data_IF_704716340434
#
_entry.id   IF_704716340434
#
_cell.length_a   1.000
_cell.length_b   1.000
_cell.length_c   1.000
_cell.angle_alpha   90.00
_cell.angle_beta   90.00
_cell.angle_gamma   90.00
#
_symmetry.space_group_name_H-M   'P 1'
#
loop_
_entity.id
_entity.type
_entity.pdbx_description
1 polymer ?
#
# COMPACT_ATOMS: atom_id res chain seq x y z
N UNK A 1 -26.23 6.82 54.26
CA UNK A 1 -27.33 7.27 52.97
C UNK A 1 -26.23 8.36 52.08
N UNK A 2 -25.08 8.38 51.66
CA UNK A 2 -24.34 7.28 50.83
C UNK A 2 -24.87 6.23 49.69
N UNK A 3 -24.89 7.35 48.68
CA UNK A 3 -24.83 6.34 47.54
C UNK A 3 -23.70 7.15 46.28
N UNK A 4 -22.60 6.72 46.83
CA UNK A 4 -21.50 6.91 45.58
C UNK A 4 -20.82 5.79 44.72
N UNK A 5 -21.86 5.42 43.75
CA UNK A 5 -21.81 4.70 42.74
C UNK A 5 -20.30 5.10 41.78
N UNK A 6 -19.52 4.86 41.62
CA UNK A 6 -18.25 4.88 41.29
C UNK A 6 -18.72 3.43 39.76
N UNK A 7 -18.95 4.38 38.53
CA UNK A 7 -18.75 3.37 37.51
C UNK A 7 -17.18 3.39 37.30
N UNK A 8 -16.74 2.61 37.90
CA UNK A 8 -15.23 1.62 36.89
C UNK A 8 -15.98 1.22 35.44
N UNK A 9 -15.46 2.12 34.54
CA UNK A 9 -15.40 2.11 33.39
C UNK A 9 -13.76 0.53 33.44
N UNK A 10 -13.98 -0.54 33.12
CA UNK A 10 -13.24 -1.66 32.50
C UNK A 10 -12.34 -1.01 31.69
N UNK A 11 -11.14 -0.56 31.28
CA UNK A 11 -10.30 -0.45 30.46
C UNK A 11 -10.44 -1.57 29.72
N UNK A 12 -10.29 -1.78 28.57
CA UNK A 12 -9.83 -2.68 27.85
C UNK A 12 -8.36 -3.50 27.84
N UNK A 13 -8.37 -4.32 27.77
CA UNK A 13 -6.68 -4.71 28.93
C UNK A 13 -6.04 -4.55 27.79
N UNK A 14 -5.01 -3.43 27.79
CA UNK A 14 -3.88 -3.05 26.37
C UNK A 14 -3.26 -4.51 26.79
N UNK A 15 -2.72 -4.90 25.20
CA UNK A 15 -1.71 -6.01 25.61
C UNK A 15 -0.77 -5.58 26.13
N UNK A 16 -0.07 -5.78 26.81
CA UNK A 16 0.87 -5.72 27.62
C UNK A 16 2.49 -6.27 26.80
N UNK A 17 3.15 -5.01 26.48
CA UNK A 17 4.66 -5.41 26.28
C UNK A 17 5.69 -5.18 26.69
N UNK A 18 6.56 -5.63 26.68
CA UNK A 18 8.08 -5.55 27.54
C UNK A 18 9.22 -5.27 26.30
N UNK A 19 10.09 -4.18 26.29
CA UNK A 19 11.48 -4.14 25.93
C UNK A 19 12.40 -4.96 25.91
N UNK A 20 13.12 -5.68 24.50
CA UNK A 20 13.57 -6.86 25.24
C UNK A 20 15.35 -5.66 24.96
N UNK A 21 15.70 -5.51 23.62
CA UNK A 21 16.64 -5.07 23.49
C UNK A 21 16.49 -4.04 22.13
N UNK A 22 17.71 -3.20 22.30
CA UNK A 22 17.82 -1.70 21.53
C UNK A 22 19.04 -2.66 20.51
N UNK A 23 18.39 -2.32 19.41
CA UNK A 23 19.12 -2.80 17.93
C UNK A 23 19.53 -1.63 16.64
N UNK A 24 19.71 -0.31 17.55
CA UNK A 24 19.65 1.09 16.54
C UNK A 24 19.26 2.07 17.93
N UNK A 25 19.41 3.42 17.26
CA UNK A 25 19.51 4.84 17.87
C UNK A 25 17.87 5.29 18.17
N UNK A 26 17.39 5.07 19.40
CA UNK A 26 15.76 4.97 19.47
C UNK A 26 15.07 3.87 19.47
N UNK A 27 15.69 2.83 18.95
CA UNK A 27 14.89 1.58 18.13
C UNK A 27 14.94 0.34 19.21
N UNK A 28 13.93 0.30 19.32
CA UNK A 28 14.10 -1.40 20.39
C UNK A 28 13.09 -2.09 19.71
N UNK A 29 13.70 -4.05 20.06
CA UNK A 29 12.74 -4.93 20.11
C UNK A 29 11.78 -4.82 21.47
N UNK A 30 10.51 -5.62 21.19
CA UNK A 30 10.09 -5.62 21.90
C UNK A 30 8.71 -6.99 21.97
N UNK A 31 8.34 -7.22 22.93
CA UNK A 31 7.41 -8.95 22.76
C UNK A 31 6.42 -8.63 23.64
N UNK A 32 5.02 -9.01 23.28
CA UNK A 32 3.60 -9.45 23.69
C UNK A 32 3.91 -10.19 25.78
N UNK A 33 4.20 -9.39 26.35
CA UNK A 33 3.69 -10.44 27.93
C UNK A 33 2.42 -11.24 27.48
N UNK A 34 3.57 -13.19 27.72
CA UNK A 34 2.27 -13.86 27.93
C UNK A 34 2.03 -14.49 26.36
N UNK A 35 2.91 -13.87 25.07
CA UNK A 35 2.57 -14.66 23.59
C UNK A 35 3.47 -16.06 23.70
N UNK A 36 2.62 -17.34 23.47
CA UNK A 36 3.06 -18.44 23.17
C UNK A 36 4.26 -18.48 22.43
N UNK A 37 3.53 -17.62 20.86
CA UNK A 37 4.28 -17.52 20.01
C UNK A 37 5.91 -16.57 19.93
N UNK A 38 5.95 -15.59 20.77
CA UNK A 38 7.31 -14.66 21.36
C UNK A 38 7.27 -13.88 19.97
N UNK A 39 6.07 -13.54 19.54
CA UNK A 39 6.22 -12.68 18.18
C UNK A 39 7.46 -11.79 18.58
N UNK A 40 7.85 -10.74 17.74
CA UNK A 40 8.86 -9.99 17.64
C UNK A 40 7.71 -9.04 17.47
N UNK A 41 8.30 -7.47 18.07
CA UNK A 41 7.83 -6.27 18.17
C UNK A 41 9.05 -4.91 17.67
N UNK A 42 8.78 -4.03 16.90
CA UNK A 42 9.58 -3.19 17.57
C UNK A 42 9.10 -1.74 17.95
N UNK A 43 9.75 -1.50 18.94
CA UNK A 43 9.64 0.38 19.86
C UNK A 43 10.38 1.21 19.81
N UNK A 44 9.85 2.45 19.43
CA UNK A 44 10.50 3.20 19.63
C UNK A 44 9.66 4.46 20.38
N UNK A 45 10.69 5.19 21.37
CA UNK A 45 9.96 5.83 22.20
C UNK A 45 9.27 7.04 21.22
N UNK A 46 8.36 7.90 21.75
CA UNK A 46 7.57 9.25 21.52
C UNK A 46 8.52 10.55 21.16
N UNK A 47 9.31 10.78 22.16
CA UNK A 47 10.38 11.44 21.89
C UNK A 47 11.14 11.51 20.29
N UNK A 48 11.68 10.28 19.97
CA UNK A 48 12.28 10.07 18.69
C UNK A 48 11.67 10.77 17.62
N UNK A 49 9.94 10.74 17.32
CA UNK A 49 9.36 11.40 16.15
C UNK A 49 9.42 12.62 16.66
N UNK A 50 9.54 13.80 17.71
CA UNK A 50 9.62 14.78 17.45
C UNK A 50 10.64 15.54 17.12
N UNK A 51 11.93 14.73 17.26
CA UNK A 51 12.85 15.18 16.15
C UNK A 51 13.05 15.86 14.34
N UNK A 52 11.70 15.54 13.80
CA UNK A 52 11.13 15.58 12.65
C UNK A 52 9.71 16.83 12.46
N UNK A 53 9.43 17.38 13.81
CA UNK A 53 8.59 18.13 14.12
C UNK A 53 8.85 19.14 14.17
N UNK A 54 8.44 20.39 14.11
CA UNK A 54 8.63 21.48 14.37
C UNK A 54 8.70 21.84 16.06
N UNK A 55 9.54 22.90 16.63
CA UNK A 55 9.47 23.14 17.72
C UNK A 55 7.78 23.68 18.31
N UNK A 56 7.38 24.30 17.35
CA UNK A 56 6.24 24.84 17.85
C UNK A 56 5.19 23.43 17.79
N UNK A 57 5.47 22.49 17.44
CA UNK A 57 4.64 21.37 16.99
C UNK A 57 4.27 20.06 17.90
N UNK A 58 5.58 20.53 17.98
CA UNK A 58 6.03 19.17 19.08
C UNK A 58 5.18 19.03 20.60
N UNK A 59 4.88 20.36 21.05
CA UNK A 59 4.16 20.61 22.31
C UNK A 59 3.05 20.07 21.97
N UNK A 60 2.55 20.48 20.92
CA UNK A 60 1.07 19.96 20.59
C UNK A 60 0.74 18.61 20.15
N UNK A 61 1.90 18.17 19.44
CA UNK A 61 2.42 16.07 19.69
C UNK A 61 1.73 16.07 20.58
N UNK A 62 2.83 15.84 21.77
CA UNK A 62 2.65 15.45 22.94
C UNK A 62 1.77 15.68 23.75
N UNK A 63 0.74 16.60 23.81
CA UNK A 63 -0.57 17.25 24.14
C UNK A 63 -1.30 16.17 23.58
N UNK A 64 -1.45 15.62 22.15
CA UNK A 64 -2.78 14.60 21.23
C UNK A 64 -2.64 13.74 22.14
N UNK A 65 -1.23 13.07 22.03
CA UNK A 65 -0.94 11.50 22.73
C UNK A 65 -1.24 11.31 24.23
N UNK A 66 -0.29 12.52 24.78
CA UNK A 66 -0.75 11.95 26.17
C UNK A 66 -1.68 12.30 26.89
N UNK A 67 -2.62 13.90 26.65
CA UNK A 67 -3.38 14.95 27.20
C UNK A 67 -5.22 14.08 26.10
N UNK A 68 -5.00 13.96 25.06
CA UNK A 68 -6.22 13.65 24.31
C UNK A 68 -6.10 12.00 24.06
N UNK A 69 -5.03 11.23 24.53
CA UNK A 69 -5.31 9.89 24.37
C UNK A 69 -5.18 9.21 22.97
N UNK A 70 -4.96 10.18 22.09
CA UNK A 70 -5.41 9.76 20.23
C UNK A 70 -4.96 8.54 19.44
N UNK A 71 -3.45 8.18 20.54
CA UNK A 71 -2.32 7.13 20.24
C UNK A 71 -3.66 5.63 19.88
N UNK A 72 -4.88 5.97 20.79
CA UNK A 72 -6.06 5.07 20.09
C UNK A 72 -6.46 4.88 18.99
N UNK A 73 -6.90 6.22 18.69
CA UNK A 73 -7.04 6.72 16.82
C UNK A 73 -6.17 6.82 16.02
N UNK A 74 -4.94 6.91 16.64
CA UNK A 74 -3.80 6.52 15.52
C UNK A 74 -4.02 4.97 15.22
N UNK A 75 -4.05 4.45 16.08
CA UNK A 75 -3.81 2.81 16.26
C UNK A 75 -4.90 2.43 15.04
N UNK A 76 -6.64 2.81 15.37
CA UNK A 76 -6.91 2.59 14.44
C UNK A 76 -7.05 2.95 13.00
N UNK A 77 -6.71 3.39 13.37
CA UNK A 77 -6.50 4.03 11.39
C UNK A 77 -5.13 3.11 10.86
N UNK A 78 -4.29 2.75 11.89
CA UNK A 78 -3.37 1.81 11.10
C UNK A 78 -3.83 0.07 11.11
N UNK A 79 -4.98 -0.04 11.62
CA UNK A 79 -5.03 -1.63 12.04
C UNK A 79 -5.78 -2.33 10.80
N UNK A 80 -4.86 -2.20 9.51
CA UNK A 80 -4.85 -2.94 8.52
C UNK A 80 -3.84 -4.19 8.12
N UNK A 81 -4.37 -5.45 7.82
CA UNK A 81 -3.21 -6.59 7.64
C UNK A 81 -2.12 -6.32 7.01
N UNK A 82 -2.25 -5.55 5.33
CA UNK A 82 -1.52 -4.82 4.73
C UNK A 82 -0.77 -3.51 5.03
N UNK A 83 -1.08 -3.16 6.38
CA UNK A 83 -0.03 -1.70 6.97
C UNK A 83 0.07 -2.46 7.57
N UNK A 84 1.82 -1.40 8.02
CA UNK A 84 2.67 -1.88 8.88
C UNK A 84 1.69 -1.30 10.41
N UNK A 85 1.40 -2.19 11.21
CA UNK A 85 0.53 -1.34 12.32
C UNK A 85 1.23 -0.76 13.83
N UNK A 86 0.26 -0.13 14.13
CA UNK A 86 0.79 0.12 15.43
C UNK A 86 -0.45 -0.23 16.34
N UNK A 87 0.65 -1.74 17.03
CA UNK A 87 0.05 -2.55 18.19
C UNK A 87 -0.08 -2.42 19.35
N UNK A 88 0.59 -1.27 19.78
CA UNK A 88 0.91 -0.84 21.49
C UNK A 88 1.42 0.46 21.71
N UNK A 89 1.16 0.09 22.83
CA UNK A 89 2.18 1.18 24.04
C UNK A 89 2.95 0.54 24.83
N UNK A 90 4.62 1.30 25.28
CA UNK A 90 4.65 0.67 26.51
C UNK A 90 5.21 2.18 27.68
N UNK A 91 4.60 2.05 28.80
CA UNK A 91 4.66 2.94 29.62
C UNK A 91 5.95 2.53 30.63
N UNK A 92 6.96 3.03 30.54
CA UNK A 92 8.45 3.20 31.98
C UNK A 92 8.39 4.27 32.66
N UNK A 93 8.53 4.07 33.47
CA UNK A 93 8.82 5.04 34.65
C UNK A 93 10.13 4.49 34.73
N UNK A 94 11.21 5.46 34.34
CA UNK A 94 12.53 5.81 34.99
C UNK A 94 12.70 5.37 36.24
N UNK A 95 13.71 4.08 36.26
CA UNK A 95 13.85 4.53 37.91
C UNK A 95 15.58 4.46 37.70
N UNK A 96 15.42 6.14 38.42
CA UNK A 96 16.77 6.52 38.64
C UNK A 96 17.79 5.89 39.55
N UNK A 97 19.09 5.60 38.97
CA UNK A 97 20.00 5.25 40.59
C UNK A 97 19.57 5.91 41.94
N UNK A 98 19.28 6.85 41.84
CA UNK A 98 19.28 7.68 43.20
C UNK A 98 18.05 7.61 43.76
N UNK A 99 17.42 6.37 43.83
CA UNK A 99 15.69 6.34 44.00
C UNK A 99 15.06 7.51 44.00
N UNK A 100 15.14 8.57 43.26
CA UNK A 100 14.34 9.64 42.92
C UNK A 100 13.06 9.19 42.08
N UNK A 101 12.26 9.39 42.17
CA UNK A 101 11.07 9.03 40.91
C UNK A 101 11.02 10.21 40.83
N UNK A 102 11.91 9.95 39.42
CA UNK A 102 11.31 10.75 38.36
C UNK A 102 10.04 11.20 38.10
N UNK A 103 9.26 12.15 37.79
CA UNK A 103 7.65 11.98 37.65
C UNK A 103 7.61 12.14 36.07
N UNK A 104 8.66 11.78 35.14
CA UNK A 104 8.92 11.96 33.93
C UNK A 104 8.75 10.21 33.14
N UNK A 105 7.13 10.08 32.80
CA UNK A 105 7.32 8.77 32.23
C UNK A 105 8.20 8.54 30.89
N UNK A 106 8.50 7.60 30.44
CA UNK A 106 8.87 7.35 29.53
C UNK A 106 8.03 6.63 28.37
N UNK A 107 7.20 7.16 27.63
CA UNK A 107 6.72 6.34 26.45
C UNK A 107 7.07 6.00 24.87
N UNK A 108 6.74 4.42 24.70
CA UNK A 108 6.89 3.88 23.50
C UNK A 108 5.38 3.36 22.80
N UNK A 109 5.43 3.87 21.54
CA UNK A 109 4.93 3.30 20.62
C UNK A 109 5.54 1.99 19.77
N UNK A 110 4.80 0.69 19.99
CA UNK A 110 4.65 -0.86 19.45
C UNK A 110 4.21 -0.97 18.06
N UNK A 111 4.84 -1.22 16.59
CA UNK A 111 5.13 -1.57 15.62
C UNK A 111 5.12 -3.02 15.28
N UNK A 112 4.46 -3.03 14.49
CA UNK A 112 4.76 -4.81 13.66
C UNK A 112 6.46 -4.82 13.61
N UNK A 113 7.04 -5.89 13.30
CA UNK A 113 8.11 -6.26 12.56
C UNK A 113 8.16 -6.87 11.66
N UNK A 114 8.68 -6.24 10.70
CA UNK A 114 8.63 -6.79 9.69
C UNK A 114 10.59 -7.96 9.31
N UNK A 115 10.09 -8.69 9.16
CA UNK A 115 11.35 -9.52 9.41
C UNK A 115 11.95 -10.15 8.58
N UNK A 116 11.46 -10.06 7.26
CA UNK A 116 11.85 -10.24 6.04
C UNK A 116 12.20 -8.91 4.77
N UNK A 117 12.60 -7.75 5.47
CA UNK A 117 12.57 -6.55 4.86
C UNK A 117 11.65 -6.44 4.17
N UNK A 118 12.55 -5.11 3.60
CA UNK A 118 11.38 -4.87 2.30
C UNK A 118 11.88 -4.84 0.76
N UNK A 119 11.15 -4.45 -0.18
CA UNK A 119 11.01 -4.89 -1.54
C UNK A 119 12.07 -4.40 -2.54
N UNK A 120 12.86 -3.30 -1.50
CA UNK A 120 14.18 -2.23 -2.25
C UNK A 120 15.69 -3.41 -2.02
N UNK A 121 15.16 -4.35 -0.63
CA UNK A 121 16.12 -5.11 -0.28
C UNK A 121 16.22 -6.21 -1.03
N UNK A 122 14.83 -7.11 -1.59
CA UNK A 122 14.49 -8.03 -2.94
C UNK A 122 15.18 -7.68 -4.36
N UNK A 123 14.94 -6.42 -4.44
CA UNK A 123 15.59 -5.98 -5.73
C UNK A 123 17.32 -6.23 -5.65
N UNK A 124 17.85 -5.42 -4.58
CA UNK A 124 19.48 -5.43 -4.49
C UNK A 124 19.64 -6.91 -4.60
N UNK A 125 19.24 -7.86 -4.11
CA UNK A 125 19.70 -9.15 -4.38
C UNK A 125 19.05 -10.05 -5.22
N UNK A 126 18.15 -9.96 -5.91
CA UNK A 126 18.05 -10.30 -7.13
C UNK A 126 18.51 -9.42 -8.26
N UNK A 127 19.78 -9.83 -8.58
CA UNK A 127 20.45 -9.29 -9.94
C UNK A 127 19.27 -9.66 -11.19
N UNK A 128 19.17 -8.25 -11.78
CA UNK A 128 18.74 -8.15 -13.26
C UNK A 128 19.17 -8.60 -13.97
N UNK A 129 18.73 -9.69 -14.89
CA UNK A 129 19.00 -10.48 -15.81
C UNK A 129 18.42 -10.29 -17.30
N UNK A 130 17.40 -10.47 -16.82
CA UNK A 130 16.16 -10.57 -18.13
C UNK A 130 15.27 -9.30 -18.07
N UNK A 131 14.90 -8.48 -18.83
CA UNK A 131 13.95 -7.94 -18.55
C UNK A 131 12.25 -8.50 -18.91
N UNK A 132 12.26 -9.73 -19.71
CA UNK A 132 11.39 -10.59 -19.83
C UNK A 132 10.96 -11.27 -18.81
N UNK A 133 11.43 -11.95 -17.88
CA UNK A 133 11.04 -12.12 -16.78
C UNK A 133 11.78 -11.70 -15.52
N UNK A 134 11.40 -11.35 -14.01
CA UNK A 134 12.18 -10.80 -13.04
C UNK A 134 11.76 -11.41 -11.86
N UNK A 135 10.83 -11.41 -11.47
CA UNK A 135 10.41 -12.16 -10.17
C UNK A 135 9.34 -12.57 -10.79
N UNK A 136 8.75 -14.02 -9.45
CA UNK A 136 7.66 -15.10 -9.62
C UNK A 136 6.72 -13.77 -9.74
N UNK A 137 5.51 -14.77 -10.62
CA UNK A 137 4.53 -14.18 -10.85
C UNK A 137 3.33 -14.43 -9.79
N UNK A 138 3.17 -15.34 -8.94
CA UNK A 138 2.98 -15.31 -7.40
C UNK A 138 3.60 -14.29 -6.70
N UNK A 139 4.30 -13.59 -6.44
CA UNK A 139 5.29 -12.74 -5.64
C UNK A 139 4.73 -11.51 -6.09
N UNK A 140 4.31 -11.35 -7.44
CA UNK A 140 4.40 -9.93 -7.89
C UNK A 140 2.73 -9.90 -7.67
N UNK A 141 1.79 -11.07 -7.63
CA UNK A 141 0.51 -10.83 -7.33
C UNK A 141 0.27 -10.60 -5.62
N UNK A 142 1.08 -11.62 -5.18
CA UNK A 142 1.12 -10.99 -3.87
C UNK A 142 1.02 -9.33 -2.81
N UNK A 143 2.14 -8.91 -4.00
CA UNK A 143 2.43 -7.46 -3.41
C UNK A 143 1.53 -6.89 -4.17
N UNK A 144 0.45 -6.80 -5.46
CA UNK A 144 -0.31 -5.85 -5.84
C UNK A 144 -1.53 -6.12 -5.06
N UNK A 145 -2.33 -7.57 -4.75
CA UNK A 145 -3.16 -7.69 -3.77
C UNK A 145 -2.96 -6.23 -2.88
N UNK A 146 -1.68 -7.40 -1.73
CA UNK A 146 -1.92 -6.33 -0.12
C UNK A 146 -1.31 -4.76 -0.50
N UNK A 147 -0.96 -4.06 -1.52
CA UNK A 147 -0.93 -2.65 -1.88
C UNK A 147 -2.43 -2.16 -2.59
N UNK A 148 -3.29 -3.41 -3.58
CA UNK A 148 -4.81 -2.48 -3.27
C UNK A 148 -5.28 -2.77 -2.47
N UNK A 149 -5.63 -3.46 -1.64
CA UNK A 149 -5.88 -3.66 -0.10
C UNK A 149 -5.92 -2.71 0.54
N UNK A 150 -4.45 -2.65 0.71
CA UNK A 150 -4.00 -1.14 1.85
C UNK A 150 -4.65 0.06 1.55
N UNK A 151 -4.56 0.44 -0.27
CA UNK A 151 -5.32 1.92 -0.35
C UNK A 151 -6.58 1.72 -0.31
N UNK A 152 -7.39 1.06 -0.74
CA UNK A 152 -8.86 0.54 -0.28
C UNK A 152 -8.97 1.24 1.14
N UNK A 153 -8.74 0.33 1.80
CA UNK A 153 -8.51 0.29 3.36
C UNK A 153 -8.15 2.39 3.81
N UNK A 154 -6.88 2.86 2.97
CA UNK A 154 -6.93 4.58 3.66
C UNK A 154 -7.59 5.46 2.97
N UNK A 155 -7.89 5.21 1.61
CA UNK A 155 -9.33 5.66 1.02
C UNK A 155 -10.46 5.96 1.21
N UNK A 156 -11.20 4.67 0.58
CA UNK A 156 -12.20 4.21 1.58
C UNK A 156 -12.52 3.87 2.41
N UNK A 157 -11.84 3.41 3.14
CA UNK A 157 -12.55 3.08 4.60
C UNK A 157 -12.78 1.84 4.51
N UNK A 158 -12.47 1.08 3.37
CA UNK A 158 -13.04 -0.53 3.22
C UNK A 158 -12.13 -1.67 3.78
N UNK A 159 -12.52 -2.29 4.61
CA UNK A 159 -12.15 -3.73 4.71
C UNK A 159 -12.71 -5.11 3.79
N UNK A 160 -11.89 -5.91 3.81
CA UNK A 160 -12.20 -7.36 3.00
C UNK A 160 -12.82 -7.91 4.00
N UNK A 161 -13.95 -8.31 4.26
CA UNK A 161 -14.32 -9.19 5.13
C UNK A 161 -14.18 -11.09 4.67
N UNK A 162 -13.08 -11.62 5.92
CA UNK A 162 -12.87 -12.45 5.56
C UNK A 162 -13.92 -13.71 6.04
N UNK A 163 -14.06 -14.69 4.79
CA UNK A 163 -15.34 -15.81 5.16
C UNK A 163 -14.76 -16.73 4.69
N UNK A 164 -14.43 -17.73 6.03
CA UNK A 164 -13.78 -19.10 5.46
C UNK A 164 -14.72 -20.58 4.88
N UNK A 165 -15.98 -19.50 4.34
CA UNK A 165 -16.74 -20.78 3.73
C UNK A 165 -17.09 -19.84 2.59
N UNK A 166 -16.34 -18.96 2.25
CA UNK A 166 -16.59 -18.59 0.84
C UNK A 166 -16.48 -19.50 -0.49
N UNK A 167 -17.41 -19.71 -1.67
CA UNK A 167 -17.02 -20.39 -2.37
C UNK A 167 -16.18 -19.57 -3.58
N UNK A 168 -15.46 -20.39 -4.63
CA UNK A 168 -14.93 -20.05 -5.96
C UNK A 168 -15.99 -19.16 -6.73
N UNK A 169 -15.72 -17.79 -6.53
CA UNK A 169 -16.15 -16.73 -7.66
C UNK A 169 -17.53 -15.85 -6.62
N UNK A 170 -17.26 -16.42 -5.30
CA UNK A 170 -17.99 -15.06 -4.73
C UNK A 170 -17.55 -14.11 -4.27
N UNK A 171 -18.38 -12.63 -4.61
CA UNK A 171 -17.77 -11.25 -4.33
C UNK A 171 -17.28 -11.05 -2.97
N UNK A 172 -16.16 -10.04 -3.21
CA UNK A 172 -15.57 -9.78 -2.31
C UNK A 172 -16.28 -8.98 -1.27
N UNK A 173 -16.65 -9.37 -0.04
CA UNK A 173 -17.60 -8.44 0.99
C UNK A 173 -16.79 -7.68 1.57
N UNK A 174 -16.91 -6.21 1.48
CA UNK A 174 -16.43 -4.88 2.04
C UNK A 174 -17.09 -4.08 2.94
N UNK A 175 -16.61 -4.89 4.29
CA UNK A 175 -17.42 -3.60 5.30
C UNK A 175 -16.45 -2.00 5.57
N UNK A 176 -17.43 -1.27 5.66
CA UNK A 176 -16.92 -0.16 6.17
C UNK A 176 -16.80 0.21 7.64
N UNK A 177 -15.18 0.62 7.48
CA UNK A 177 -14.62 0.49 9.19
C UNK A 177 -15.26 1.77 10.04
N UNK A 178 -15.39 2.72 9.70
CA UNK A 178 -16.10 3.80 10.07
C UNK A 178 -17.17 4.66 8.70
N UNK A 179 -18.16 5.20 9.47
CA UNK A 179 -19.01 6.19 8.47
C UNK A 179 -18.45 7.06 8.43
N UNK A 180 -17.84 7.96 9.24
CA UNK A 180 -16.98 8.93 8.80
C UNK A 180 -15.58 9.33 8.57
N UNK A 181 -15.40 7.80 8.00
CA UNK A 181 -13.72 7.77 7.64
C UNK A 181 -13.48 8.94 6.39
N UNK A 182 -12.19 8.97 7.14
CA UNK A 182 -11.49 10.57 5.93
C UNK A 182 -10.53 10.36 5.18
N UNK A 183 -10.58 9.93 3.89
CA UNK A 183 -9.69 9.33 3.06
C UNK A 183 -8.53 9.63 3.57
N UNK A 184 -6.83 8.76 3.28
CA UNK A 184 -5.83 9.31 3.45
C UNK A 184 -5.08 8.73 1.98
N UNK A 185 -4.16 9.75 1.93
CA UNK A 185 -3.10 9.49 0.92
C UNK A 185 -2.05 9.43 1.13
N UNK A 186 -1.42 8.61 1.21
CA UNK A 186 -0.14 7.81 1.80
C UNK A 186 1.36 8.26 1.03
N UNK A 187 0.74 8.97 -0.28
CA UNK A 187 2.49 10.12 -1.03
C UNK A 187 3.58 9.33 -0.99
N UNK A 188 3.89 8.17 -0.56
CA UNK A 188 5.19 7.77 -0.61
C UNK A 188 5.08 5.96 -1.31
N UNK A 189 4.32 5.32 -2.49
CA UNK A 189 4.21 4.18 -2.29
C UNK A 189 5.39 3.85 -3.03
N UNK A 190 6.53 3.39 -2.43
CA UNK A 190 7.65 2.96 -3.40
C UNK A 190 8.36 1.79 -2.53
N UNK A 191 9.16 1.24 -3.32
CA UNK A 191 9.98 -0.14 -2.74
C UNK A 191 10.69 -0.17 -1.89
N UNK A 192 11.09 0.67 -1.06
CA UNK A 192 11.70 1.42 0.34
C UNK A 192 10.62 1.11 1.33
N UNK A 193 9.40 1.25 1.07
CA UNK A 193 8.56 1.24 2.14
C UNK A 193 7.19 0.27 1.42
N UNK A 194 7.76 -1.13 1.22
CA UNK A 194 7.01 -1.77 0.96
C UNK A 194 8.00 -3.01 1.50
N UNK A 195 7.26 -3.62 3.30
CA UNK A 195 7.88 -4.77 4.02
C UNK A 195 7.20 -5.96 3.85
N UNK A 196 8.22 -7.03 4.17
CA UNK A 196 7.78 -8.08 4.35
C UNK A 196 7.43 -8.97 5.68
N UNK A 197 7.19 -10.45 5.84
CA UNK A 197 7.18 -10.85 7.38
C UNK A 197 7.50 -12.28 7.08
N UNK A 198 8.30 -12.82 7.49
CA UNK A 198 8.41 -14.36 7.43
C UNK A 198 7.03 -15.02 7.53
N UNK A 199 6.60 -15.91 6.70
CA UNK A 199 5.65 -17.01 7.05
C UNK A 199 5.38 -17.57 8.31
N UNK A 200 4.42 -17.19 8.68
CA UNK A 200 3.56 -18.01 9.68
C UNK A 200 2.70 -19.33 9.81
N UNK A 201 2.51 -19.73 8.62
CA UNK A 201 1.54 -21.11 8.41
C UNK A 201 2.06 -21.64 6.94
N UNK A 202 0.90 -22.26 6.53
CA UNK A 202 1.36 -23.05 4.85
C UNK A 202 1.03 -21.27 3.70
N UNK A 203 0.87 -20.62 4.41
CA UNK A 203 1.30 -19.44 2.70
C UNK A 203 2.56 -19.34 2.50
N UNK A 204 2.11 -18.99 0.64
CA UNK A 204 3.77 -19.03 0.32
C UNK A 204 4.46 -18.12 0.61
N UNK A 205 4.03 -16.99 0.63
CA UNK A 205 4.47 -15.41 1.09
C UNK A 205 3.99 -15.43 2.70
N UNK A 206 4.81 -14.55 3.54
CA UNK A 206 4.11 -13.81 4.62
C UNK A 206 3.73 -13.04 4.52
N UNK A 207 3.37 -12.15 5.50
CA UNK A 207 2.25 -10.85 5.63
C UNK A 207 3.18 -9.33 4.56
N UNK A 208 2.78 -8.89 3.23
CA UNK A 208 3.44 -8.28 2.77
C UNK A 208 2.46 -6.21 3.55
N UNK A 209 2.94 -5.54 3.49
CA UNK A 209 2.62 -4.41 4.54
C UNK A 209 3.45 -2.96 3.69
N UNK A 210 2.49 -1.85 3.24
CA UNK A 210 2.88 -0.94 3.51
C UNK A 210 3.23 0.02 4.68
N UNK A 211 4.37 0.73 4.75
CA UNK A 211 4.45 1.22 6.11
C UNK A 211 5.33 2.70 5.41
N UNK A 212 6.20 3.78 6.27
CA UNK A 212 6.40 4.79 5.82
C UNK A 212 5.32 5.74 5.96
N UNK A 213 4.37 5.99 6.76
CA UNK A 213 3.61 7.03 6.98
C UNK A 213 4.06 8.31 7.10
N UNK A 214 5.46 8.93 7.25
CA UNK A 214 6.31 10.16 7.35
C UNK A 214 5.35 11.12 6.57
N UNK A 215 5.20 11.12 5.65
CA UNK A 215 4.98 11.67 4.12
C UNK A 215 2.80 11.53 3.71
N UNK A 216 2.15 11.40 4.94
CA UNK A 216 0.23 10.98 5.03
C UNK A 216 0.06 12.13 4.53
N UNK A 217 -1.12 12.25 3.89
CA UNK A 217 -2.22 13.34 4.19
C UNK A 217 -3.60 12.85 4.55
N UNK A 218 -4.51 13.25 5.38
CA UNK A 218 -6.01 13.15 5.56
C UNK A 218 -6.22 14.02 4.02
N UNK A 219 -7.00 13.75 3.46
CA UNK A 219 -8.14 14.44 3.13
C UNK A 219 -9.08 14.75 3.59
N UNK A 220 -9.33 15.81 3.47
CA UNK A 220 -11.06 16.24 4.21
C UNK A 220 -12.35 15.89 3.60
N UNK A 221 -12.31 15.11 2.96
CA UNK A 221 -13.24 15.46 1.83
C UNK A 221 -14.73 13.99 1.83
N UNK A 222 -15.42 14.08 2.07
CA UNK A 222 -16.59 12.33 2.07
C UNK A 222 -16.75 12.08 1.11
N UNK A 223 -16.42 10.62 0.88
CA UNK A 223 -16.67 9.66 -0.20
C UNK A 223 -18.36 9.27 -0.29
N UNK A 224 -19.15 10.28 -0.26
CA UNK A 224 -20.38 10.13 -0.12
C UNK A 224 -21.27 10.73 -1.57
N UNK A 225 -21.22 9.77 -2.23
CA UNK A 225 -21.96 10.41 -3.56
C UNK A 225 -22.97 10.61 -3.87
N UNK A 226 -24.31 11.21 -3.08
CA UNK A 226 -25.16 11.77 -3.18
C UNK A 226 -25.20 13.69 -4.21
N UNK A 227 -25.33 13.15 -5.31
CA UNK A 227 -25.55 14.08 -6.56
C UNK A 227 -25.83 15.74 -5.58
N UNK A 228 -25.18 16.61 -5.56
CA UNK A 228 -25.69 18.00 -5.94
C UNK A 228 -25.11 18.83 -7.14
N UNK A 229 -25.59 19.30 -7.54
CA UNK A 229 -25.60 19.65 -9.27
C UNK A 229 -24.56 20.98 -8.94
N UNK A 230 -23.46 21.29 -9.42
CA UNK A 230 -22.79 22.40 -9.43
C UNK A 230 -21.86 22.55 -8.23
N UNK A 231 -20.88 21.73 -7.99
CA UNK A 231 -19.49 21.46 -7.29
C UNK A 231 -19.07 21.11 -7.94
N UNK A 232 -17.55 21.04 -7.47
CA UNK A 232 -16.21 20.11 -8.05
C UNK A 232 -16.56 18.63 -7.76
N UNK A 233 -16.03 17.68 -8.96
CA UNK A 233 -16.29 16.34 -8.50
C UNK A 233 -16.13 15.55 -7.33
N UNK A 234 -17.34 15.28 -6.91
CA UNK A 234 -17.54 15.13 -5.59
C UNK A 234 -16.80 13.79 -5.16
N UNK A 235 -16.57 13.56 -3.69
CA UNK A 235 -15.32 12.46 -3.50
C UNK A 235 -13.98 12.12 -3.96
N UNK A 236 -13.45 13.20 -4.66
CA UNK A 236 -11.94 13.10 -5.03
C UNK A 236 -10.70 13.66 -4.07
N UNK A 237 -10.05 12.90 -3.11
CA UNK A 237 -8.82 12.95 -2.21
C UNK A 237 -7.66 13.66 -3.24
N UNK A 238 -7.63 14.66 -2.57
CA UNK A 238 -6.61 15.82 -2.90
C UNK A 238 -6.13 16.55 -2.22
N UNK A 239 -4.32 16.76 -2.47
CA UNK A 239 -3.91 17.09 -1.42
C UNK A 239 -2.09 17.57 -2.64
N UNK A 240 -1.15 18.57 -2.03
CA UNK A 240 -0.18 18.58 -2.60
C UNK A 240 0.81 17.36 -2.35
N UNK A 241 1.61 16.89 -3.82
CA UNK A 241 2.59 16.18 -3.50
C UNK A 241 3.49 15.80 -2.27
N UNK A 242 3.97 17.22 -1.76
CA UNK A 242 4.66 17.16 -0.66
C UNK A 242 4.12 18.67 0.28
N UNK A 243 4.01 18.89 1.34
CA UNK A 243 3.80 19.70 2.17
C UNK A 243 2.16 19.75 2.20
N UNK A 244 1.92 20.94 3.04
CA UNK A 244 0.53 21.04 3.91
C UNK A 244 -0.14 22.63 2.46
N UNK A 245 -0.57 22.13 1.70
CA UNK A 245 -1.53 22.83 0.66
C UNK A 245 -2.86 23.29 1.49
N UNK A 246 -3.96 24.32 1.59
CA UNK A 246 -5.14 24.55 0.96
C UNK A 246 -5.86 23.49 0.31
N UNK A 247 -6.82 23.13 0.46
CA UNK A 247 -7.63 22.70 -1.01
C UNK A 247 -8.01 23.36 -1.45
N UNK A 248 -7.94 24.67 -1.25
CA UNK A 248 -8.52 25.93 -2.41
C UNK A 248 -7.41 25.87 -3.20
N UNK A 249 -6.12 25.97 -2.37
CA UNK A 249 -4.88 26.34 -3.42
C UNK A 249 -4.21 24.41 -4.60
N UNK A 250 -4.68 24.17 -3.75
CA UNK A 250 -4.49 22.68 -4.69
C UNK A 250 -5.76 22.43 -5.81
N UNK A 251 -6.82 22.60 -5.18
CA UNK A 251 -8.04 22.44 -5.96
C UNK A 251 -7.58 23.38 -7.48
N UNK A 252 -6.90 24.30 -7.60
CA UNK A 252 -7.13 25.52 -8.32
C UNK A 252 -5.87 25.26 -9.29
N UNK A 253 -4.93 24.45 -9.27
CA UNK A 253 -3.78 23.49 -9.46
C UNK A 253 -4.08 22.50 -10.33
N UNK A 254 -5.15 21.59 -10.05
CA UNK A 254 -6.12 20.50 -10.49
C UNK A 254 -6.57 20.74 -11.54
N UNK A 255 -7.03 21.82 -11.74
CA UNK A 255 -7.79 22.85 -12.96
C UNK A 255 -7.06 22.92 -14.17
N UNK A 256 -5.70 22.97 -13.66
CA UNK A 256 -4.44 23.84 -14.69
C UNK A 256 -3.40 22.57 -15.05
N UNK A 257 -2.84 22.75 -16.09
CA UNK A 257 -1.92 21.66 -16.83
C UNK A 257 -1.03 21.45 -15.63
N UNK A 258 -1.16 20.28 -14.83
CA UNK A 258 0.17 20.02 -14.05
C UNK A 258 1.65 19.92 -14.32
N UNK A 259 1.97 19.85 -15.59
CA UNK A 259 3.45 20.16 -15.93
C UNK A 259 3.80 21.36 -15.84
N UNK A 260 2.96 22.35 -15.97
CA UNK A 260 3.09 24.26 -15.26
C UNK A 260 3.65 24.28 -13.59
N UNK A 261 3.34 23.27 -12.67
CA UNK A 261 3.70 23.08 -11.67
C UNK A 261 4.52 22.39 -11.33
N UNK A 262 5.91 22.75 -10.59
CA UNK A 262 6.88 21.54 -9.78
C UNK A 262 6.51 20.72 -9.31
N UNK A 263 7.07 19.19 -9.19
CA UNK A 263 7.06 17.69 -8.37
C UNK A 263 5.79 18.16 -7.68
N UNK A 264 6.69 19.02 -6.48
CA UNK A 264 6.00 19.14 -5.05
C UNK A 264 5.12 19.33 -4.90
N UNK A 265 4.76 20.63 -5.71
CA UNK A 265 3.44 21.15 -5.42
C UNK A 265 2.31 20.92 -6.74
N UNK A 266 2.74 19.68 -7.14
CA UNK A 266 1.69 18.94 -7.99
C UNK A 266 0.24 18.31 -7.21
N UNK A 267 -0.82 18.65 -7.73
CA UNK A 267 -2.18 17.91 -7.11
C UNK A 267 -1.58 16.10 -6.96
N UNK A 268 -1.83 15.94 -6.09
CA UNK A 268 -1.65 14.27 -5.73
C UNK A 268 -3.16 13.97 -4.98
N UNK A 269 -3.55 12.68 -5.94
CA UNK A 269 -4.95 11.81 -5.45
C UNK A 269 -4.61 10.06 -5.89
N UNK A 270 -5.85 9.64 -5.43
CA UNK A 270 -5.55 8.28 -5.71
C UNK A 270 -5.04 7.78 -6.76
N UNK A 271 -5.37 8.20 -8.11
CA UNK A 271 -4.50 7.89 -9.56
C UNK A 271 -2.88 7.95 -9.35
N UNK A 272 -2.21 9.15 -8.55
CA UNK A 272 -0.71 8.76 -8.16
C UNK A 272 -0.89 7.40 -7.38
N UNK A 273 -1.56 7.30 -6.44
CA UNK A 273 -1.30 5.95 -5.90
C UNK A 273 -1.04 4.46 -7.06
N UNK A 274 -2.60 4.65 -7.55
CA UNK A 274 -2.95 3.25 -8.24
C UNK A 274 -1.42 3.26 -9.19
N UNK A 275 -1.25 4.47 -9.85
CA UNK A 275 0.13 4.84 -10.67
C UNK A 275 1.24 4.37 -10.17
N UNK A 276 1.34 4.54 -8.37
CA UNK A 276 2.70 3.99 -7.83
C UNK A 276 2.56 2.74 -7.81
N UNK A 277 1.38 2.23 -7.70
CA UNK A 277 1.75 0.51 -7.52
C UNK A 277 1.81 -0.25 -8.53
N UNK A 278 1.04 0.27 -9.76
CA UNK A 278 1.30 -0.29 -11.03
C UNK A 278 2.69 0.09 -11.40
N UNK A 279 3.68 0.75 -11.53
CA UNK A 279 4.73 0.83 -11.42
C UNK A 279 5.54 0.24 -10.62
N UNK A 280 5.45 0.00 -9.63
CA UNK A 280 6.46 -0.72 -8.58
C UNK A 280 6.03 -2.38 -8.79
N UNK A 281 5.06 -2.67 -9.43
CA UNK A 281 4.29 -4.35 -10.08
C UNK A 281 5.30 -4.68 -11.19
N UNK A 282 5.07 -3.05 -12.01
CA UNK A 282 6.15 -3.48 -13.48
C UNK A 282 7.38 -3.34 -13.29
N UNK A 283 8.35 -3.15 -12.20
CA UNK A 283 9.63 -3.17 -11.81
C UNK A 283 9.74 -4.45 -11.32
N UNK A 284 8.75 -5.15 -10.59
CA UNK A 284 8.76 -6.53 -10.16
C UNK A 284 9.21 -7.73 -11.27
N UNK A 285 8.28 -7.02 -12.86
CA UNK A 285 7.92 -7.90 -13.59
C UNK A 285 9.30 -7.56 -14.57
N UNK A 286 9.49 -6.45 -14.92
CA UNK A 286 10.79 -6.34 -16.06
C UNK A 286 11.78 -5.57 -15.18
N UNK A 287 12.28 -5.58 -14.25
CA UNK A 287 13.33 -5.07 -13.58
C UNK A 287 13.70 -3.60 -13.84
N UNK A 288 12.92 -2.95 -14.65
CA UNK A 288 13.39 -1.40 -14.97
C UNK A 288 11.95 -0.90 -14.19
N UNK A 289 12.40 0.53 -13.53
CA UNK A 289 11.58 1.37 -13.02
C UNK A 289 10.84 2.74 -13.99
N UNK A 290 9.94 2.50 -14.24
CA UNK A 290 9.18 3.96 -14.86
C UNK A 290 9.38 4.95 -14.29
N UNK A 291 9.92 5.97 -14.83
CA UNK A 291 10.09 7.34 -13.84
C UNK A 291 9.05 8.45 -15.06
N UNK A 292 7.94 8.88 -14.22
CA UNK A 292 6.85 9.52 -14.83
C UNK A 292 7.23 10.46 -14.48
N UNK A 293 7.59 10.97 -13.49
CA UNK A 293 8.49 12.13 -13.15
C UNK A 293 9.97 12.04 -12.61
N UNK A 294 10.77 12.59 -13.63
CA UNK A 294 12.44 12.37 -13.25
C UNK A 294 12.67 13.20 -12.30
N UNK A 295 13.07 13.19 -10.94
CA UNK A 295 13.62 13.69 -9.87
C UNK A 295 14.65 15.01 -10.25
N UNK A 296 15.84 15.08 -11.27
CA UNK A 296 16.33 15.80 -11.33
C UNK A 296 15.94 16.95 -12.55
N UNK A 297 15.03 16.98 -13.39
CA UNK A 297 14.18 17.84 -14.26
C UNK A 297 12.76 17.77 -14.53
N UNK A 298 12.13 17.46 -13.80
CA UNK A 298 10.41 16.94 -13.64
C UNK A 298 9.67 16.93 -15.00
N UNK A 299 10.97 16.09 -15.74
CA UNK A 299 10.90 15.24 -17.03
C UNK A 299 9.86 13.83 -17.14
N UNK A 300 8.74 13.51 -18.02
CA UNK A 300 8.63 12.35 -18.35
C UNK A 300 9.50 11.45 -18.92
N UNK A 301 9.89 10.01 -18.77
CA UNK A 301 10.36 8.73 -19.40
C UNK A 301 9.41 7.46 -19.54
N UNK A 302 8.44 8.39 -19.57
CA UNK A 302 7.35 7.14 -20.17
C UNK A 302 6.57 7.03 -21.36
N UNK A 303 6.39 6.08 -22.13
CA UNK A 303 5.83 6.16 -23.20
C UNK A 303 4.48 5.14 -23.14
N UNK A 304 3.03 5.42 -23.34
CA UNK A 304 1.93 4.21 -23.63
C UNK A 304 2.13 4.02 -24.95
N UNK A 305 1.36 3.27 -25.45
CA UNK A 305 0.93 2.47 -26.85
C UNK A 305 -0.49 3.66 -26.99
N UNK A 306 -0.94 4.32 -27.92
CA UNK A 306 -2.19 5.20 -28.30
C UNK A 306 -3.13 3.99 -28.57
N UNK A 307 -2.79 2.67 -29.01
CA UNK A 307 -3.27 1.65 -29.58
C UNK A 307 -3.94 0.78 -28.14
N UNK A 308 -3.52 0.92 -27.11
CA UNK A 308 -3.74 0.28 -25.72
C UNK A 308 -3.30 -1.15 -26.13
N UNK A 309 -2.19 -1.05 -26.47
CA UNK A 309 -1.39 -2.80 -27.10
C UNK A 309 -1.21 -2.84 -28.20
N UNK A 310 -0.62 -2.17 -29.35
CA UNK A 310 -0.50 -2.65 -30.34
C UNK A 310 0.32 -4.15 -30.99
N UNK A 311 1.51 -4.37 -30.08
CA UNK A 311 2.28 -5.73 -30.37
C UNK A 311 1.45 -7.06 -30.13
N UNK A 312 0.85 -6.82 -29.11
CA UNK A 312 -0.62 -7.72 -28.59
C UNK A 312 -1.73 -8.05 -29.26
N UNK A 313 -2.64 -6.87 -29.66
CA UNK A 313 -3.00 -6.66 -30.82
C UNK A 313 -2.54 -7.63 -32.44
N UNK A 314 -1.90 -7.10 -32.38
CA UNK A 314 -0.91 -7.96 -33.94
C UNK A 314 -1.33 -9.28 -33.70
N UNK A 315 -0.49 -9.47 -32.72
CA UNK A 315 -0.29 -10.97 -32.11
C UNK A 315 -1.64 -11.34 -32.56
N UNK A 316 -2.80 -11.11 -31.51
CA UNK A 316 -3.95 -11.63 -31.42
C UNK A 316 -4.81 -11.92 -33.07
N UNK A 317 -4.35 -10.44 -33.72
CA UNK A 317 -5.17 -10.95 -35.03
C UNK A 317 -4.50 -12.08 -36.05
N UNK A 318 -3.03 -12.03 -35.62
CA UNK A 318 -2.26 -13.06 -36.12
C UNK A 318 -2.52 -14.64 -35.43
N UNK A 319 -3.67 -14.92 -34.68
CA UNK A 319 -4.07 -15.95 -34.22
C UNK A 319 -3.40 -16.22 -32.76
N UNK A 320 -2.75 -15.47 -32.26
CA UNK A 320 -2.19 -15.51 -31.19
C UNK A 320 -3.13 -15.73 -29.73
N UNK A 321 -2.81 -17.18 -28.97
CA UNK A 321 -3.85 -17.75 -27.75
C UNK A 321 -2.64 -18.09 -26.35
N UNK A 322 -1.79 -17.42 -26.68
CA UNK A 322 -0.61 -17.95 -25.21
C UNK A 322 -1.25 -17.15 -24.23
N UNK A 323 -1.08 -17.61 -23.44
CA UNK A 323 -1.42 -17.62 -21.79
C UNK A 323 -0.37 -16.05 -21.68
N UNK A 324 1.13 -16.36 -21.93
CA UNK A 324 2.28 -15.80 -21.02
C UNK A 324 2.35 -14.71 -22.32
N UNK A 325 2.99 -13.04 -22.43
CA UNK A 325 3.35 -12.58 -23.10
C UNK A 325 4.95 -13.06 -23.37
N UNK A 326 5.73 -11.82 -24.43
CA UNK A 326 7.00 -12.56 -24.65
C UNK A 326 7.02 -13.64 -25.14
N UNK A 327 5.98 -14.08 -25.77
CA UNK A 327 5.38 -15.52 -26.40
C UNK A 327 6.15 -14.74 -28.10
N UNK A 328 6.80 -15.95 -28.96
CA UNK A 328 6.91 -16.00 -30.58
C UNK A 328 6.02 -15.37 -31.18
N UNK A 329 4.42 -14.71 -31.13
CA UNK A 329 3.74 -14.44 -31.73
C UNK A 329 4.25 -12.79 -31.35
N UNK A 330 4.79 -12.32 -30.57
CA UNK A 330 4.82 -10.79 -30.26
C UNK A 330 6.46 -10.37 -31.05
N UNK A 331 5.96 -9.70 -32.07
CA UNK A 331 6.93 -9.34 -32.78
C UNK A 331 8.20 -8.46 -32.50
N UNK A 332 9.21 -8.63 -32.99
CA UNK A 332 10.99 -8.06 -32.37
C UNK A 332 10.38 -6.12 -32.73
N UNK A 333 9.74 -5.84 -33.81
CA UNK A 333 9.15 -4.47 -34.22
C UNK A 333 8.69 -3.44 -32.93
N UNK A 334 8.97 -2.37 -32.89
CA UNK A 334 8.68 -1.28 -31.71
C UNK A 334 7.44 -0.80 -31.81
N UNK A 335 6.72 -0.61 -30.79
CA UNK A 335 5.33 0.09 -31.49
C UNK A 335 5.71 1.12 -32.48
N UNK A 336 4.95 1.30 -32.92
CA UNK A 336 4.20 2.55 -34.27
C UNK A 336 3.87 3.38 -33.53
N UNK A 337 2.67 3.09 -32.39
CA UNK A 337 1.89 4.39 -31.47
C UNK A 337 2.37 4.71 -30.65
N UNK A 338 3.81 4.91 -30.78
CA UNK A 338 3.97 5.21 -28.69
C UNK A 338 3.68 6.35 -28.59
N UNK A 339 3.15 6.93 -27.80
CA UNK A 339 2.86 8.06 -27.10
C UNK A 339 3.12 8.42 -25.57
N UNK A 340 3.90 10.10 -25.51
CA UNK A 340 3.67 10.49 -24.04
C UNK A 340 2.42 11.62 -24.40
N UNK A 341 1.74 11.65 -23.32
CA UNK A 341 0.84 12.93 -22.68
C UNK A 341 1.62 13.62 -22.11
N UNK A 342 3.20 13.62 -21.40
CA UNK A 342 3.84 15.08 -20.78
C UNK A 342 4.73 15.29 -21.80
N UNK A 343 5.13 16.24 -21.57
CA UNK A 343 5.90 17.36 -22.27
C UNK A 343 7.05 16.50 -22.46
N UNK A 344 8.00 16.35 -23.55
CA UNK A 344 9.35 15.44 -23.78
C UNK A 344 10.53 16.32 -23.33
N UNK A 345 11.55 15.85 -22.43
CA UNK A 345 12.58 15.96 -22.01
C UNK A 345 13.08 16.89 -22.77
N UNK A 346 13.04 18.48 -22.30
CA UNK A 346 14.38 19.65 -23.36
C UNK A 346 15.38 18.59 -24.39
N UNK A 347 15.56 19.23 -24.61
CA UNK A 347 17.09 18.86 -25.93
C UNK A 347 18.06 18.88 -24.93
N UNK A 348 18.42 20.32 -24.66
CA UNK A 348 18.85 21.03 -23.82
C UNK A 348 19.87 20.20 -22.84
N UNK A 349 18.69 19.40 -21.85
CA UNK A 349 18.79 19.50 -20.52
C UNK A 349 19.73 17.45 -21.20
N UNK A 350 20.30 16.81 -21.51
CA UNK A 350 20.57 15.63 -21.56
C UNK A 350 20.46 14.76 -21.03
N UNK A 351 19.00 14.40 -20.54
CA UNK A 351 18.35 13.32 -19.41
C UNK A 351 19.28 12.04 -19.88
N UNK A 352 19.72 11.09 -18.92
CA UNK A 352 20.18 9.73 -19.56
C UNK A 352 19.02 8.94 -19.25
N UNK A 353 18.19 9.42 -18.83
CA UNK A 353 16.76 8.59 -17.74
C UNK A 353 16.53 7.75 -19.47
N UNK A 354 16.42 6.37 -19.63
CA UNK A 354 15.89 5.43 -20.80
C UNK A 354 14.15 5.70 -20.51
N UNK A 355 13.51 6.18 -21.80
CA UNK A 355 12.46 6.33 -22.22
C UNK A 355 11.47 4.89 -22.41
N UNK A 356 10.79 4.10 -21.72
CA UNK A 356 10.25 2.93 -21.55
C UNK A 356 8.22 3.11 -22.06
N UNK A 357 8.61 2.36 -22.93
CA UNK A 357 7.30 1.93 -23.61
C UNK A 357 6.51 1.14 -22.53
N UNK A 358 5.41 1.33 -21.89
CA UNK A 358 5.06 0.38 -20.88
C UNK A 358 4.28 -0.66 -21.34
N UNK A 359 3.35 -0.60 -22.58
CA UNK A 359 2.46 -1.54 -23.02
C UNK A 359 3.21 -2.56 -24.01
N UNK A 360 4.44 -1.82 -24.90
CA UNK A 360 5.70 -2.90 -25.06
C UNK A 360 6.45 -3.67 -24.10
N UNK A 361 7.12 -2.95 -22.94
CA UNK A 361 7.37 -3.78 -21.93
C UNK A 361 6.60 -4.85 -21.40
N UNK A 362 5.28 -4.79 -21.27
CA UNK A 362 4.55 -5.78 -20.48
C UNK A 362 4.02 -6.66 -21.85
N UNK A 363 4.12 -6.36 -22.88
CA UNK A 363 3.73 -7.40 -24.17
C UNK A 363 4.75 -7.88 -24.11
N UNK A 364 6.30 -7.79 -24.05
CA UNK A 364 7.55 -8.43 -23.96
C UNK A 364 7.58 -9.74 -22.78
N UNK A 365 6.92 -9.22 -21.70
CA UNK A 365 7.37 -9.57 -20.31
C UNK A 365 6.45 -11.01 -20.63
N UNK A 366 7.27 -12.29 -20.16
CA UNK A 366 6.65 -13.72 -19.88
C UNK A 366 5.85 -13.67 -18.52
N UNK A 367 5.04 -12.96 -18.25
CA UNK A 367 3.86 -13.13 -17.43
C UNK A 367 2.94 -13.68 -18.18
N UNK A 368 1.55 -13.66 -17.47
CA UNK A 368 0.46 -13.89 -17.47
C UNK A 368 -0.41 -12.91 -18.36
N UNK A 369 -1.42 -12.78 -19.40
CA UNK A 369 -2.35 -11.34 -19.27
C UNK A 369 -3.00 -11.39 -18.02
N UNK A 370 -3.25 -12.34 -17.22
CA UNK A 370 -3.75 -12.01 -16.41
C UNK A 370 -3.35 -10.53 -15.34
N UNK A 371 -1.91 -10.98 -15.00
CA UNK A 371 -1.08 -10.23 -14.30
C UNK A 371 -0.75 -8.67 -15.33
N UNK A 372 -0.55 -8.76 -16.45
CA UNK A 372 -0.42 -8.02 -17.37
C UNK A 372 -1.23 -6.71 -17.54
N UNK A 373 -2.82 -7.33 -17.61
CA UNK A 373 -3.80 -6.60 -17.91
C UNK A 373 -3.85 -5.76 -16.58
N UNK A 374 -4.46 -6.75 -15.37
CA UNK A 374 -4.06 -5.56 -14.10
C UNK A 374 -2.87 -4.69 -13.57
N UNK A 375 -1.77 -4.80 -13.82
CA UNK A 375 -1.03 -3.55 -14.34
C UNK A 375 -1.00 -2.55 -15.23
N UNK A 376 -1.55 -2.80 -16.22
CA UNK A 376 -2.21 -2.03 -17.28
C UNK A 376 -3.05 -1.09 -16.60
N UNK A 377 -4.53 -1.58 -15.96
CA UNK A 377 -5.09 -0.76 -15.44
C UNK A 377 -4.57 0.13 -13.97
N UNK A 378 -4.05 -0.32 -13.49
CA UNK A 378 -3.11 0.81 -12.69
C UNK A 378 -2.25 1.82 -13.40
N UNK A 379 -1.39 1.27 -14.44
CA UNK A 379 -0.42 2.61 -15.00
C UNK A 379 -1.09 3.28 -15.92
N UNK A 380 -2.48 2.93 -16.92
CA UNK A 380 -3.19 4.15 -17.58
C UNK A 380 -3.39 4.81 -16.32
N UNK A 381 -3.48 4.82 -15.08
CA UNK A 381 -3.74 6.06 -14.11
C UNK A 381 -2.90 7.02 -14.52
N UNK A 382 -2.98 7.90 -15.42
CA UNK A 382 -2.20 9.05 -15.83
C UNK A 382 -2.75 10.25 -15.40
N UNK A 383 -1.88 10.74 -14.18
CA UNK A 383 -2.47 12.37 -13.35
C UNK A 383 -2.75 12.91 -14.15
N UNK A 384 -2.28 13.40 -15.72
CA UNK A 384 -2.37 14.15 -17.05
C UNK A 384 -4.32 13.99 -17.62
N UNK A 385 -4.82 12.92 -17.32
CA UNK A 385 -5.82 12.84 -17.50
C UNK A 385 -7.23 13.36 -17.33
N UNK A 386 -7.63 14.45 -17.97
CA UNK A 386 -8.69 14.79 -17.71
C UNK A 386 -10.18 13.85 -17.38
N UNK A 387 -10.71 14.35 -16.45
CA UNK A 387 -11.86 13.07 -16.31
C UNK A 387 -11.49 11.95 -15.29
N UNK A 388 -10.18 11.33 -15.30
CA UNK A 388 -10.18 10.23 -14.38
C UNK A 388 -10.69 10.31 -13.18
N UNK A 389 -11.81 10.09 -12.81
CA UNK A 389 -12.52 10.19 -11.58
C UNK A 389 -12.33 9.07 -10.54
N UNK A 390 -11.46 8.33 -10.95
CA UNK A 390 -10.25 7.48 -9.29
C UNK A 390 -11.07 7.89 -8.63
N UNK A 391 -12.31 8.05 -7.78
CA UNK A 391 -12.86 8.18 -6.81
C UNK A 391 -13.39 7.26 -5.60
N UNK A 392 -12.95 5.89 -6.04
CA UNK A 392 -13.14 4.75 -5.13
C UNK A 392 -12.18 3.51 -5.47
N UNK A 393 -11.12 3.16 -4.28
CA UNK A 393 -9.99 2.33 -4.79
C UNK A 393 -10.57 0.83 -4.98
N UNK A 394 -11.69 0.70 -4.14
CA UNK A 394 -12.23 -1.16 -4.43
C UNK A 394 -12.51 -1.53 -5.51
N UNK A 395 -13.44 -0.25 -6.15
CA UNK A 395 -13.47 -0.61 -7.51
C UNK A 395 -12.05 -1.13 -8.74
N UNK A 396 -11.03 -0.66 -8.37
CA UNK A 396 -9.59 -1.01 -8.87
C UNK A 396 -9.40 -2.56 -8.07
N UNK A 397 -9.85 -2.65 -6.81
CA UNK A 397 -9.07 -3.52 -6.01
C UNK A 397 -10.14 -5.26 -6.68
N UNK A 398 -11.64 -5.18 -6.85
CA UNK A 398 -12.22 -6.20 -7.12
C UNK A 398 -11.79 -6.64 -8.46
N UNK A 399 -11.19 -5.38 -9.68
CA UNK A 399 -10.56 -5.80 -10.49
C UNK A 399 -9.72 -6.89 -10.89
N UNK A 400 -8.40 -6.14 -9.71
CA UNK A 400 -7.05 -7.10 -9.67
C UNK A 400 -7.62 -8.48 -9.09
N UNK A 401 -8.39 -8.51 -8.03
CA UNK A 401 -8.91 -9.62 -7.48
C UNK A 401 -9.42 -10.76 -8.48
N UNK A 402 -10.29 -10.14 -9.21
CA UNK A 402 -10.83 -10.92 -10.23
C UNK A 402 -10.11 -11.53 -11.70
N UNK A 403 -9.16 -10.51 -11.55
CA UNK A 403 -7.65 -11.35 -12.89
C UNK A 403 -7.02 -12.12 -11.46
N UNK A 404 -6.66 -11.90 -10.58
CA UNK A 404 -5.65 -12.86 -9.70
C UNK A 404 -6.95 -13.96 -9.26
N UNK A 405 -7.58 -13.95 -9.17
CA UNK A 405 -8.69 -15.80 -8.71
C UNK A 405 -8.63 -16.35 -10.76
N UNK A 406 -8.77 -15.64 -11.47
CA UNK A 406 -8.70 -16.27 -12.61
C UNK A 406 -7.21 -17.11 -12.96
N UNK A 407 -6.11 -15.96 -12.54
CA UNK A 407 -4.89 -17.02 -12.27
C UNK A 407 -4.72 -17.96 -11.78
N UNK A 408 -5.17 -17.88 -10.64
CA UNK A 408 -5.18 -19.13 -9.36
C UNK A 408 -5.43 -20.41 -9.95
N UNK A 409 -6.74 -20.21 -10.85
CA UNK A 409 -7.63 -21.22 -11.08
C UNK A 409 -6.42 -22.18 -12.28
N UNK A 410 -6.58 -21.04 -12.90
CA UNK A 410 -6.27 -21.53 -14.78
C UNK A 410 -4.41 -21.56 -15.00
N UNK A 411 -3.52 -21.94 -14.04
CA UNK A 411 -1.99 -21.96 -14.31
C UNK A 411 -1.67 -22.76 -12.97
N UNK A 412 -0.63 -23.38 -13.48
CA UNK A 412 -0.65 -24.18 -12.49
C UNK A 412 0.67 -23.87 -11.42
N UNK A 413 1.12 -22.01 -11.42
CA UNK A 413 2.02 -21.77 -10.12
C UNK A 413 0.77 -21.22 -9.40
N UNK A 414 -0.44 -20.69 -10.32
CA UNK A 414 -1.66 -20.38 -9.42
C UNK A 414 -2.20 -21.40 -8.59
N UNK A 415 -2.67 -22.78 -8.90
CA UNK A 415 -2.92 -23.58 -8.11
C UNK A 415 -2.31 -24.20 -7.06
N UNK A 416 -0.70 -23.96 -7.07
CA UNK A 416 0.26 -24.17 -6.15
C UNK A 416 0.31 -23.01 -4.91
N UNK A 417 0.10 -21.55 -5.03
CA UNK A 417 -0.20 -20.78 -4.52
C UNK A 417 -1.02 -21.03 -3.36
N UNK A 418 -0.68 -20.39 -2.25
CA UNK A 418 -1.78 -20.40 -1.38
C UNK A 418 -1.12 -18.79 -0.49
N UNK A 419 -2.49 -18.38 -0.26
CA UNK A 419 -2.89 -16.93 0.37
C UNK A 419 -3.17 -17.36 1.60
N UNK A 420 -2.94 -16.06 2.09
CA UNK A 420 -3.30 -15.96 4.12
C UNK A 420 -4.61 -16.27 4.06
N UNK A 421 -5.61 -15.90 2.88
CA UNK A 421 -7.00 -16.14 3.19
C UNK A 421 -7.05 -17.71 3.06
N UNK A 422 -6.13 -18.31 2.34
CA UNK A 422 -5.91 -20.42 2.38
C UNK A 422 -6.02 -20.52 3.56
N UNK A 423 -5.01 -20.16 4.15
CA UNK A 423 -4.37 -20.79 5.25
C UNK A 423 -4.82 -20.43 6.63
N UNK A 424 -6.24 -19.34 6.33
CA UNK A 424 -7.25 -19.55 7.37
C UNK A 424 -8.11 -19.62 7.52
N UNK A 425 -8.92 -20.28 6.07
CA UNK A 425 -9.98 -20.95 5.82
C UNK A 425 -9.44 -22.42 6.24
N UNK A 426 -8.15 -22.97 5.98
CA UNK A 426 -7.96 -24.36 6.33
C UNK A 426 -7.61 -24.57 8.29
N UNK A 427 -7.40 -23.71 8.73
CA UNK A 427 -7.25 -23.62 10.53
C UNK A 427 -8.67 -23.61 10.53
N UNK A 428 -9.32 -22.61 10.05
CA UNK A 428 -10.99 -22.37 10.79
C UNK A 428 -11.76 -24.49 10.35
N UNK A 429 -11.40 -24.61 9.10
CA UNK A 429 -11.95 -26.14 8.85
C UNK A 429 -11.65 -26.84 9.88
N UNK A 430 -10.05 -26.73 9.95
CA UNK A 430 -9.51 -27.92 11.16
C UNK A 430 -10.08 -27.75 12.91
N UNK A 431 -10.27 -26.50 13.01
CA UNK A 431 -10.84 -26.56 14.66
C UNK A 431 -12.26 -26.32 14.65
N UNK A 432 -13.17 -26.73 13.44
CA UNK A 432 -14.58 -27.07 13.44
C UNK A 432 -14.63 -28.20 13.36
N UNK A 433 -14.16 -29.14 12.61
CA UNK A 433 -13.97 -30.47 12.37
C UNK A 433 -13.27 -31.30 14.15
N UNK A 434 -12.15 -30.56 14.99
CA UNK A 434 -11.97 -30.73 16.19
C UNK A 434 -13.16 -30.50 17.46
N UNK A 435 -14.00 -29.70 17.35
CA UNK A 435 -15.21 -29.21 18.12
C UNK A 435 -15.88 -30.46 17.50
N UNK A 436 -16.54 -30.51 16.87
CA UNK A 436 -17.53 -31.87 16.45
C UNK A 436 -17.21 -33.01 16.94
N UNK A 437 -15.51 -33.63 17.10
CA UNK A 437 -15.64 -34.56 17.21
C UNK A 437 -15.37 -34.48 19.01
N UNK A 438 -15.63 -33.24 19.72
CA UNK A 438 -15.57 -33.28 21.12
C UNK A 438 -17.03 -33.45 21.34
N UNK A 439 -18.08 -33.24 20.51
CA UNK A 439 -19.60 -33.39 20.45
C UNK A 439 -20.01 -34.94 20.40
N UNK A 440 -19.31 -35.78 19.63
CA UNK A 440 -19.86 -37.02 19.30
C UNK A 440 -19.17 -37.72 20.12
#
# INVERSE_FOLDING_TARGET
MDESQTHSGIRPNTPKFELVKEIGPDVWTAVRSGDPRGEKYLARPISAYRKNIQESDAAAWETLLDVHNQAHAVAQVFNHENLISLVGRIDLQPFSKTQKKDDKVESYLVWDYCDSSNLSAVFFNHAFKDSSYYLPESFCWHVLRSLTRAIAYLHDGKRVNFKPDAEPGDPLEWESVDVDWLPILHRAIEPAHIWFQQRRGTETYGLCKLGDFGKVMVACHIVNAEKQVGAPPFGMSLASTRGNKSLLETLGKYQEDIEDYPEHERPYTLIQELWSIGAVVFTMMTGRAPTFCCKKCGCSHVQICAARGCLENIARANGCKCKLGGCEHIGSEECTHSESKWRPCPADHHCREPVINLHTCLARAKYTYFLRDAVKELIISDPKQEGGNATVAVRHVNYVEAMFQSWKDTTEEGKQYRSLDDDMAERWRKQQGREREQFE
#
